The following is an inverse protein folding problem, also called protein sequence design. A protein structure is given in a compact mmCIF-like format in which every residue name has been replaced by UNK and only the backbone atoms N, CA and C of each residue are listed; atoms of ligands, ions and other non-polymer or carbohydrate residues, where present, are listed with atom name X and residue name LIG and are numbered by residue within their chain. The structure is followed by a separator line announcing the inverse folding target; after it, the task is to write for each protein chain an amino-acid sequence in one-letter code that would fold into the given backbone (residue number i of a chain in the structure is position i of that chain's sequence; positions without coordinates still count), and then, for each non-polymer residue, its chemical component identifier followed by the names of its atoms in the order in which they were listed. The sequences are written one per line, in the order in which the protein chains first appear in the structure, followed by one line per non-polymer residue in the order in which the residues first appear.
data_IF_314145642963
#
_entry.id   IF_314145642963
#
_cell.length_a   1.000
_cell.length_b   1.000
_cell.length_c   1.000
_cell.angle_alpha   90.00
_cell.angle_beta   90.00
_cell.angle_gamma   90.00
#
_symmetry.space_group_name_H-M   'P 1'
#
loop_
_entity.id
_entity.type
_entity.pdbx_description
1 polymer ?
#
# COMPACT_ATOMS: atom_id res chain seq x y z
N UNK A 1 18.93 32.96 -28.47
CA UNK A 1 18.57 32.16 -27.57
C UNK A 1 17.44 32.55 -27.03
N UNK A 2 16.67 31.88 -26.80
CA UNK A 2 15.17 32.20 -25.93
C UNK A 2 15.80 31.95 -24.43
N UNK A 3 15.55 32.86 -23.50
CA UNK A 3 16.27 32.52 -22.27
C UNK A 3 15.27 31.71 -21.38
N UNK A 4 15.68 30.28 -20.98
CA UNK A 4 14.90 29.37 -20.48
C UNK A 4 14.58 30.11 -18.86
N UNK A 5 13.24 30.38 -18.56
CA UNK A 5 12.66 30.69 -17.12
C UNK A 5 12.17 29.47 -16.27
N UNK A 6 12.54 30.05 -15.33
CA UNK A 6 11.88 29.62 -14.06
C UNK A 6 10.09 29.27 -14.59
N UNK A 7 9.68 28.60 -14.28
CA UNK A 7 7.81 28.68 -14.19
C UNK A 7 6.86 29.06 -12.68
N UNK A 8 7.72 28.85 -12.14
CA UNK A 8 7.90 29.02 -10.46
C UNK A 8 6.31 29.91 -10.28
N UNK A 9 6.38 31.19 -10.83
CA UNK A 9 5.96 32.12 -10.66
C UNK A 9 4.79 32.18 -11.78
N UNK A 10 4.76 31.14 -12.44
CA UNK A 10 3.35 31.21 -13.39
C UNK A 10 2.44 29.58 -12.79
N UNK A 11 2.91 28.92 -12.02
CA UNK A 11 2.40 27.82 -11.47
C UNK A 11 2.49 27.97 -10.01
N UNK A 12 1.79 28.87 -9.45
CA UNK A 12 1.70 28.74 -7.94
C UNK A 12 1.84 27.79 -6.67
N UNK A 13 0.33 26.49 -7.48
CA UNK A 13 0.97 25.39 -7.08
C UNK A 13 1.56 24.09 -6.92
N UNK A 14 2.30 24.62 -8.00
CA UNK A 14 3.03 23.27 -8.78
C UNK A 14 3.88 23.11 -7.01
N UNK A 15 4.81 21.66 -6.99
CA UNK A 15 5.12 21.60 -5.60
C UNK A 15 6.39 20.27 -6.10
N UNK A 16 7.52 20.87 -5.36
CA UNK A 16 8.89 19.89 -5.35
C UNK A 16 8.85 19.90 -3.84
N UNK A 17 8.93 18.87 -3.49
CA UNK A 17 9.30 18.35 -2.16
C UNK A 17 10.58 17.72 -2.56
N UNK A 18 11.67 18.05 -1.43
CA UNK A 18 13.16 17.43 -1.14
C UNK A 18 12.92 16.84 0.45
N UNK A 19 12.86 15.89 1.09
CA UNK A 19 12.60 15.21 1.81
C UNK A 19 13.76 14.30 2.57
N UNK A 20 14.87 14.54 3.15
CA UNK A 20 15.41 13.30 3.71
C UNK A 20 14.85 11.93 3.73
N UNK A 21 15.24 10.53 3.09
CA UNK A 21 14.81 9.36 3.00
C UNK A 21 14.91 8.90 4.61
N UNK A 22 14.27 8.25 5.42
CA UNK A 22 14.70 7.42 6.32
C UNK A 22 15.54 5.87 5.91
N UNK A 23 14.75 5.52 5.13
CA UNK A 23 15.62 4.17 4.40
C UNK A 23 16.99 4.43 3.79
N UNK A 24 17.67 3.16 3.51
CA UNK A 24 18.77 3.50 2.51
C UNK A 24 18.71 3.14 1.19
N UNK A 25 19.07 4.53 0.28
CA UNK A 25 19.11 3.90 -1.03
C UNK A 25 20.12 3.22 -1.45
N UNK A 26 19.80 2.54 -2.69
CA UNK A 26 20.74 1.81 -3.27
C UNK A 26 20.37 1.93 -4.73
N UNK A 27 21.09 1.01 -5.71
CA UNK A 27 21.17 1.59 -6.81
C UNK A 27 22.09 0.59 -7.45
N UNK A 28 21.53 -0.74 -8.52
CA UNK A 28 22.26 -1.98 -9.37
C UNK A 28 22.01 -1.35 -10.67
N UNK A 29 23.03 -1.60 -11.62
CA UNK A 29 22.66 -2.59 -12.96
C UNK A 29 23.57 -3.72 -13.09
N UNK A 30 22.47 -4.98 -13.49
CA UNK A 30 23.00 -5.88 -13.65
C UNK A 30 23.78 -6.31 -12.40
N UNK A 31 23.66 -6.45 -11.51
CA UNK A 31 24.29 -6.52 -10.22
C UNK A 31 25.27 -5.64 -10.13
N UNK A 32 25.88 -4.87 -10.45
CA UNK A 32 26.61 -3.69 -9.84
C UNK A 32 26.14 -2.96 -9.41
N UNK A 33 26.93 -2.19 -8.28
CA UNK A 33 26.69 -1.33 -7.81
C UNK A 33 26.87 0.03 -7.76
N UNK A 34 25.85 0.97 -8.47
CA UNK A 34 26.12 2.42 -8.78
C UNK A 34 25.92 3.39 -7.96
N UNK A 35 24.94 3.04 -7.16
CA UNK A 35 25.06 4.11 -5.71
C UNK A 35 24.63 3.32 -4.23
N UNK A 36 25.16 4.15 -3.51
CA UNK A 36 24.24 3.68 -1.90
C UNK A 36 24.65 4.54 -0.88
N UNK A 37 23.85 5.15 -0.37
CA UNK A 37 23.59 5.85 0.65
C UNK A 37 22.56 6.36 1.97
N UNK A 38 22.92 6.58 2.71
CA UNK A 38 21.65 6.72 3.97
C UNK A 38 21.31 8.09 4.10
N UNK A 39 21.72 8.79 3.03
CA UNK A 39 22.05 10.32 3.16
C UNK A 39 21.04 10.80 2.01
N UNK A 40 20.33 9.55 1.16
CA UNK A 40 19.69 10.28 0.16
C UNK A 40 18.27 11.25 0.11
N UNK A 41 17.65 11.59 -0.35
CA UNK A 41 16.69 12.77 -0.77
C UNK A 41 15.56 11.82 -1.63
N UNK A 42 14.54 11.78 -1.34
CA UNK A 42 12.93 11.49 -1.88
C UNK A 42 12.51 12.66 -2.50
N UNK A 43 12.48 12.87 -3.69
CA UNK A 43 11.72 13.83 -4.52
C UNK A 43 10.36 13.89 -4.97
N UNK A 44 9.67 14.75 -4.18
CA UNK A 44 8.13 14.66 -4.48
C UNK A 44 7.71 15.48 -5.31
N UNK A 45 7.02 15.19 -6.49
CA UNK A 45 7.00 16.72 -7.31
C UNK A 45 5.54 16.28 -8.03
N UNK A 46 4.93 17.26 -7.71
CA UNK A 46 3.33 17.20 -8.51
C UNK A 46 3.41 16.65 -9.50
N UNK A 47 2.06 15.72 -9.80
CA UNK A 47 2.09 14.75 -11.41
C UNK A 47 3.41 14.25 -11.47
N UNK A 48 4.47 13.72 -10.74
CA UNK A 48 5.39 13.41 -11.18
C UNK A 48 5.69 11.99 -10.11
N UNK A 49 6.04 10.76 -10.45
CA UNK A 49 6.51 9.74 -9.99
C UNK A 49 7.62 10.42 -8.91
N UNK A 50 7.48 9.77 -7.47
CA UNK A 50 8.86 9.78 -6.37
C UNK A 50 10.11 8.98 -7.31
N UNK A 51 11.08 10.59 -6.40
CA UNK A 51 12.63 10.20 -7.30
C UNK A 51 13.54 10.12 -6.02
N UNK A 52 14.66 9.27 -6.23
CA UNK A 52 15.38 9.08 -5.28
C UNK A 52 16.81 9.73 -5.61
N UNK A 53 17.24 10.65 -4.83
CA UNK A 53 18.46 11.76 -5.11
C UNK A 53 19.70 11.17 -4.14
N UNK A 54 20.80 10.53 -4.74
CA UNK A 54 22.13 10.48 -3.91
C UNK A 54 23.13 11.47 -4.03
N UNK A 55 23.59 11.77 -2.81
CA UNK A 55 24.77 12.58 -2.88
C UNK A 55 25.76 12.54 -4.01
N UNK A 56 26.35 12.90 -4.78
CA UNK A 56 27.24 12.94 -5.56
C UNK A 56 28.53 11.96 -4.81
N UNK A 57 29.07 12.33 -3.68
CA UNK A 57 30.04 11.51 -2.85
C UNK A 57 29.46 10.23 -2.79
N UNK A 58 28.78 9.35 -3.07
CA UNK A 58 27.71 8.30 -3.29
C UNK A 58 27.50 7.60 -3.92
N UNK A 59 28.10 8.27 -5.42
CA UNK A 59 27.56 7.40 -6.53
C UNK A 59 29.02 6.65 -7.21
N UNK A 60 29.29 5.96 -7.55
CA UNK A 60 30.34 5.09 -8.04
C UNK A 60 30.68 5.65 -9.52
N UNK A 61 31.52 6.78 -9.58
CA UNK A 61 31.76 7.40 -10.83
C UNK A 61 32.51 6.94 -11.99
N UNK A 62 33.11 5.80 -10.84
CA UNK A 62 34.04 4.76 -11.86
C UNK A 62 33.52 3.78 -12.71
N UNK A 63 32.24 3.64 -12.60
CA UNK A 63 31.14 2.98 -13.52
C UNK A 63 30.50 4.09 -14.70
N UNK A 64 30.78 5.32 -14.70
CA UNK A 64 29.56 6.12 -15.14
C UNK A 64 30.98 6.98 -16.42
N UNK A 65 30.05 7.55 -17.08
CA UNK A 65 30.54 8.82 -17.68
C UNK A 65 29.44 9.42 -18.55
N UNK A 66 29.76 10.98 -18.52
CA UNK A 66 29.33 11.76 -19.38
C UNK A 66 28.61 11.62 -20.33
N UNK A 67 27.52 11.78 -20.30
CA UNK A 67 26.65 11.97 -21.82
C UNK A 67 26.83 13.10 -22.48
N UNK A 68 26.42 13.62 -23.49
CA UNK A 68 25.82 15.00 -24.69
C UNK A 68 24.35 15.58 -24.41
N UNK A 69 23.55 14.50 -23.88
CA UNK A 69 22.21 14.82 -23.35
C UNK A 69 22.71 15.66 -22.06
N UNK A 70 21.45 16.68 -22.56
CA UNK A 70 20.82 17.95 -21.60
C UNK A 70 19.62 18.13 -21.40
N UNK A 71 18.39 18.00 -20.88
CA UNK A 71 17.16 18.25 -20.58
C UNK A 71 16.90 20.03 -19.88
N UNK A 72 16.09 20.28 -20.02
CA UNK A 72 15.62 21.60 -19.04
C UNK A 72 14.04 21.21 -18.69
N UNK A 73 14.34 21.49 -17.34
CA UNK A 73 12.80 21.19 -16.69
C UNK A 73 12.36 22.31 -15.78
N UNK A 74 11.24 23.13 -16.26
CA UNK A 74 10.50 24.29 -16.24
C UNK A 74 10.78 24.81 -14.37
N UNK A 75 11.13 23.64 -13.53
CA UNK A 75 10.88 23.99 -12.15
C UNK A 75 12.04 24.19 -11.27
N UNK A 76 13.64 23.18 -12.03
CA UNK A 76 14.58 22.50 -11.62
C UNK A 76 15.88 23.14 -12.07
N UNK A 77 15.48 23.52 -13.69
CA UNK A 77 17.00 24.02 -14.07
C UNK A 77 16.78 22.93 -15.21
N UNK A 78 18.53 23.30 -15.38
CA UNK A 78 18.89 22.20 -16.66
C UNK A 78 19.57 20.84 -15.83
N UNK A 79 19.70 19.62 -16.55
CA UNK A 79 19.98 18.20 -15.97
C UNK A 79 21.00 18.24 -16.86
N UNK A 80 22.42 17.36 -16.28
CA UNK A 80 23.39 16.42 -17.41
C UNK A 80 23.01 15.47 -17.13
N UNK A 81 23.43 14.73 -17.77
CA UNK A 81 23.57 13.07 -17.97
C UNK A 81 24.69 12.51 -18.02
N UNK A 82 24.55 11.01 -17.81
CA UNK A 82 25.59 10.42 -17.28
C UNK A 82 25.01 8.35 -18.27
N UNK A 83 25.98 7.71 -18.68
CA UNK A 83 25.58 6.51 -18.84
C UNK A 83 26.50 5.62 -18.13
N UNK A 84 25.98 4.28 -18.18
CA UNK A 84 27.09 3.20 -18.01
C UNK A 84 28.50 3.17 -19.07
N UNK A 85 29.33 3.12 -18.32
CA UNK A 85 30.63 2.85 -19.52
C UNK A 85 30.41 1.06 -20.11
N UNK A 86 30.66 1.52 -21.68
CA UNK A 86 30.57 0.29 -22.54
C UNK A 86 31.22 -0.85 -21.95
N UNK A 87 32.29 -0.40 -21.13
CA UNK A 87 32.73 -1.83 -21.27
C UNK A 87 32.53 -2.56 -20.20
N UNK A 88 31.38 -2.42 -19.44
CA UNK A 88 30.75 -2.88 -17.99
C UNK A 88 29.08 -2.75 -18.12
N UNK A 89 28.86 -2.62 -19.42
CA UNK A 89 27.35 -2.74 -19.38
C UNK A 89 27.00 -3.60 -20.72
N UNK A 90 25.60 -4.29 -20.33
CA UNK A 90 24.92 -4.51 -21.69
C UNK A 90 24.19 -3.16 -22.32
N UNK A 91 24.10 -3.81 -24.11
CA UNK A 91 24.27 -2.63 -24.64
C UNK A 91 23.74 -1.28 -24.65
N UNK A 92 22.57 -1.61 -23.81
CA UNK A 92 21.44 0.06 -23.89
C UNK A 92 21.17 0.63 -22.78
N UNK A 93 22.47 0.88 -22.08
CA UNK A 93 22.27 1.49 -20.54
C UNK A 93 23.05 3.12 -20.88
N UNK A 94 22.16 3.95 -21.28
CA UNK A 94 22.53 5.11 -22.03
C UNK A 94 21.24 6.10 -20.86
N UNK A 95 22.24 6.96 -20.40
CA UNK A 95 21.27 8.53 -19.67
C UNK A 95 20.71 7.96 -18.72
N UNK A 96 21.08 6.76 -17.65
CA UNK A 96 20.70 6.41 -17.02
C UNK A 96 20.82 6.83 -15.53
N UNK A 97 21.60 8.75 -15.61
CA UNK A 97 21.75 8.86 -14.51
C UNK A 97 21.78 10.67 -14.63
N UNK A 98 21.21 11.22 -13.71
CA UNK A 98 21.09 12.55 -14.16
C UNK A 98 21.02 13.85 -12.90
N UNK A 99 21.84 14.88 -13.17
CA UNK A 99 21.75 16.16 -11.61
C UNK A 99 21.47 17.00 -12.06
N UNK A 100 20.76 17.90 -11.98
CA UNK A 100 21.12 19.16 -11.62
C UNK A 100 22.51 20.10 -11.03
N UNK A 101 23.12 21.00 -11.53
CA UNK A 101 24.36 21.34 -11.35
C UNK A 101 24.03 22.78 -10.91
N UNK A 102 22.88 23.38 -11.34
CA UNK A 102 22.89 24.36 -10.81
C UNK A 102 21.53 24.76 -11.16
N UNK A 103 20.52 24.46 -9.94
CA UNK A 103 19.32 24.06 -9.97
C UNK A 103 18.50 25.79 -9.89
N UNK A 104 17.68 25.74 -9.93
CA UNK A 104 16.62 26.54 -9.29
C UNK A 104 16.85 27.25 -7.89
N UNK A 105 16.77 28.43 -7.48
CA UNK A 105 16.88 28.65 -6.08
C UNK A 105 15.67 27.92 -5.02
N UNK A 106 14.66 27.68 -5.73
CA UNK A 106 13.52 26.66 -4.73
C UNK A 106 13.78 25.32 -4.43
N UNK A 107 14.83 24.89 -5.30
CA UNK A 107 15.18 23.60 -5.85
C UNK A 107 16.37 23.17 -5.05
N UNK A 108 17.23 24.51 -4.49
CA UNK A 108 19.12 24.52 -4.51
C UNK A 108 19.41 23.57 -3.62
N UNK A 109 18.44 22.72 -3.02
CA UNK A 109 19.15 21.64 -2.16
C UNK A 109 19.00 20.23 -3.42
N UNK A 110 19.06 20.50 -3.96
CA UNK A 110 19.66 19.36 -5.12
C UNK A 110 20.83 19.42 -5.51
N UNK A 111 21.43 20.30 -5.50
CA UNK A 111 22.73 20.62 -5.83
C UNK A 111 23.67 19.46 -5.14
N UNK A 112 24.49 18.84 -5.79
CA UNK A 112 25.78 18.15 -5.40
C UNK A 112 24.62 16.32 -5.26
N UNK A 113 23.33 16.35 -5.96
CA UNK A 113 22.92 15.12 -5.93
C UNK A 113 22.42 14.62 -6.80
N UNK A 114 22.75 13.34 -7.37
CA UNK A 114 22.19 12.66 -8.42
C UNK A 114 20.78 11.63 -8.18
N UNK A 115 20.19 11.47 -9.33
CA UNK A 115 18.99 10.57 -9.54
C UNK A 115 19.17 9.56 -10.94
N UNK A 116 18.39 8.40 -10.58
CA UNK A 116 18.62 7.32 -11.51
C UNK A 116 17.47 6.79 -12.30
N UNK A 117 17.52 6.41 -13.56
CA UNK A 117 16.39 6.05 -13.80
C UNK A 117 15.65 4.61 -13.25
N UNK A 118 14.88 4.52 -12.94
CA UNK A 118 13.86 3.64 -12.15
C UNK A 118 13.27 2.30 -13.18
N UNK A 119 13.07 2.56 -14.49
CA UNK A 119 12.86 1.81 -15.95
C UNK A 119 13.79 0.88 -15.94
N UNK A 120 14.83 1.41 -16.16
CA UNK A 120 16.01 1.06 -16.96
C UNK A 120 16.86 0.78 -15.64
N UNK A 121 16.88 0.79 -13.91
CA UNK A 121 17.60 0.24 -12.80
C UNK A 121 16.58 -0.14 -12.02
N UNK A 122 17.80 -1.46 -10.94
CA UNK A 122 16.71 -1.19 -10.13
C UNK A 122 17.31 -0.39 -8.98
N UNK A 123 16.13 0.64 -8.67
CA UNK A 123 16.74 1.40 -7.74
C UNK A 123 15.83 1.43 -6.59
N UNK A 124 16.42 0.93 -5.65
CA UNK A 124 15.44 0.82 -4.20
C UNK A 124 15.62 1.13 -3.02
N UNK A 125 14.88 1.08 -2.02
CA UNK A 125 15.19 1.80 -0.58
C UNK A 125 14.79 0.49 0.07
N UNK A 126 16.58 -0.01 1.03
CA UNK A 126 16.55 -0.92 1.72
C UNK A 126 15.87 -0.74 3.68
N UNK A 127 15.46 -1.58 3.80
CA UNK A 127 14.52 -1.37 5.65
C UNK A 127 15.25 -1.99 6.24
N UNK A 128 15.14 -1.86 7.58
CA UNK A 128 15.77 -2.86 8.52
C UNK A 128 14.26 -2.53 9.71
N UNK A 129 14.41 -3.56 10.56
CA UNK A 129 13.46 -3.53 11.50
C UNK A 129 14.49 -3.67 13.11
N UNK A 130 13.95 -2.99 13.88
CA UNK A 130 14.50 -3.31 15.30
C UNK A 130 14.42 -4.54 15.88
N UNK A 131 15.79 -5.18 15.79
CA UNK A 131 15.40 -5.97 16.44
C UNK A 131 16.51 -7.59 15.05
N UNK A 132 16.37 -6.82 14.24
CA UNK A 132 17.13 -7.49 13.19
C UNK A 132 18.37 -7.47 12.22
N UNK A 133 19.32 -8.03 12.90
CA UNK A 133 21.08 -7.93 12.28
C UNK A 133 20.81 -7.82 11.24
N UNK A 134 20.39 -8.91 10.20
CA UNK A 134 20.85 -8.91 8.90
C UNK A 134 19.72 -8.82 7.80
N UNK A 135 18.33 -8.48 8.64
CA UNK A 135 17.23 -8.46 7.12
C UNK A 135 17.32 -7.40 7.09
N UNK A 136 17.48 -7.13 5.42
CA UNK A 136 17.28 -6.16 5.01
C UNK A 136 16.01 -6.17 3.89
N UNK A 137 14.70 -5.14 4.24
CA UNK A 137 13.81 -5.48 3.18
C UNK A 137 13.94 -4.66 1.66
N UNK A 138 14.18 -5.00 0.92
CA UNK A 138 14.04 -3.93 -0.22
C UNK A 138 12.74 -3.75 -1.48
N UNK A 139 12.71 -2.53 -1.34
CA UNK A 139 11.88 -2.25 -1.98
C UNK A 139 11.76 -0.89 -3.18
N UNK A 140 11.36 -1.41 -4.24
CA UNK A 140 11.74 -0.90 -5.71
C UNK A 140 10.66 0.33 -5.93
N UNK A 141 11.57 1.49 -6.67
CA UNK A 141 10.65 3.05 -7.02
C UNK A 141 10.19 2.51 -7.97
N UNK A 142 8.87 3.47 -8.61
CA UNK A 142 8.55 3.96 -7.79
C UNK A 142 7.82 3.43 -6.29
N UNK A 143 7.69 3.98 -5.08
CA UNK A 143 6.50 3.71 -3.88
C UNK A 143 5.46 4.87 -3.83
N UNK A 144 4.43 3.57 -3.60
CA UNK A 144 2.78 4.43 -2.92
C UNK A 144 3.15 5.22 -2.04
N UNK A 145 3.76 5.09 -0.60
CA UNK A 145 4.37 5.83 0.51
C UNK A 145 4.91 5.11 1.66
N UNK A 146 4.91 5.31 2.83
CA UNK A 146 5.28 4.41 4.06
C UNK A 146 4.08 4.15 4.83
N UNK A 147 4.61 3.60 5.95
CA UNK A 147 4.01 3.00 6.71
C UNK A 147 2.93 4.23 8.01
N UNK A 148 3.83 5.31 7.33
CA UNK A 148 3.38 7.04 8.03
C UNK A 148 2.22 7.42 7.51
N UNK A 149 2.44 7.53 6.08
CA UNK A 149 1.29 8.01 4.96
C UNK A 149 -0.14 6.81 5.55
N UNK A 150 0.58 5.35 5.40
CA UNK A 150 -0.83 4.76 5.13
C UNK A 150 -2.04 4.92 7.09
N UNK A 151 -0.61 4.93 8.25
CA UNK A 151 -1.77 5.59 9.33
C UNK A 151 -2.16 7.03 9.62
N UNK A 152 -1.77 7.92 8.66
CA UNK A 152 -2.41 9.18 8.36
C UNK A 152 -3.55 9.10 7.47
N UNK A 153 -4.00 8.25 6.69
CA UNK A 153 -4.56 8.47 6.35
C UNK A 153 -5.86 6.75 7.24
N UNK A 154 -5.24 6.32 7.40
CA UNK A 154 -6.00 5.04 8.33
C UNK A 154 -6.97 6.69 9.73
N UNK A 155 -6.06 6.99 9.99
CA UNK A 155 -5.90 7.95 11.76
C UNK A 155 -7.09 9.38 10.76
N UNK A 156 -8.42 8.99 11.03
CA UNK A 156 -9.39 10.10 10.65
C UNK A 156 -9.72 11.09 11.40
N UNK A 157 -9.63 12.18 11.08
CA UNK A 157 -9.57 13.74 12.46
C UNK A 157 -11.07 13.71 12.71
N UNK A 158 -11.45 13.89 13.72
CA UNK A 158 -12.63 14.60 14.17
C UNK A 158 -13.04 15.85 13.48
N UNK A 159 -14.02 16.54 12.42
CA UNK A 159 -14.39 17.66 11.90
C UNK A 159 -15.29 18.15 12.74
N UNK A 160 -16.53 17.34 12.95
CA UNK A 160 -17.35 17.91 14.19
C UNK A 160 -18.12 16.57 15.00
N UNK A 161 -19.03 16.54 15.80
CA UNK A 161 -19.36 15.61 16.64
C UNK A 161 -20.01 14.44 15.80
N UNK A 162 -19.07 13.37 16.61
CA UNK A 162 -19.13 12.25 15.45
C UNK A 162 -19.05 12.19 14.01
N UNK A 163 -18.79 13.17 13.49
CA UNK A 163 -18.10 13.03 11.88
C UNK A 163 -16.68 13.19 11.97
N UNK A 164 -16.34 12.44 11.52
CA UNK A 164 -14.37 12.08 11.11
C UNK A 164 -14.20 12.25 9.38
N UNK A 165 -12.98 12.99 9.10
CA UNK A 165 -12.37 13.01 7.92
C UNK A 165 -11.09 12.40 7.72
N UNK A 166 -10.50 12.21 6.65
CA UNK A 166 -9.36 11.91 6.23
C UNK A 166 -9.13 12.26 4.69
N UNK A 167 -7.85 13.11 4.84
CA UNK A 167 -6.93 13.37 3.68
C UNK A 167 -7.20 12.75 2.37
N UNK A 168 -7.48 13.19 1.43
CA UNK A 168 -7.02 12.31 -0.09
C UNK A 168 -5.79 11.96 0.13
N UNK A 169 -5.77 10.85 -1.06
CA UNK A 169 -4.22 10.02 -0.80
C UNK A 169 -3.58 10.99 -1.16
N UNK A 170 -2.14 11.04 -0.60
CA UNK A 170 -1.08 12.30 -1.26
C UNK A 170 -0.07 11.56 -2.60
N UNK A 171 -0.11 12.65 -3.80
CA UNK A 171 0.36 12.23 -4.66
C UNK A 171 0.35 10.79 -5.23
N UNK A 172 -1.08 9.96 -5.57
CA UNK A 172 -0.31 8.42 -5.66
C UNK A 172 0.56 8.03 -7.30
N UNK A 173 1.40 7.29 -7.07
CA UNK A 173 2.07 6.75 -8.01
C UNK A 173 1.01 6.80 -9.50
N UNK A 174 1.74 6.60 -10.62
CA UNK A 174 1.32 6.03 -11.83
C UNK A 174 1.67 5.16 -12.27
N UNK A 175 0.51 3.97 -12.40
CA UNK A 175 -0.07 2.82 -13.15
C UNK A 175 -0.61 1.97 -11.72
N UNK A 176 -0.44 0.64 -11.65
CA UNK A 176 -1.04 -0.22 -10.45
C UNK A 176 0.33 -1.21 -10.21
N UNK A 177 0.37 -1.69 -9.31
CA UNK A 177 1.87 -3.14 -9.12
C UNK A 177 1.78 -3.93 -10.17
N UNK A 178 1.17 -4.29 -11.38
CA UNK A 178 0.98 -4.72 -12.61
C UNK A 178 1.49 -3.75 -13.92
N UNK A 179 3.08 -4.10 -13.65
CA UNK A 179 4.08 -3.61 -15.21
C UNK A 179 3.01 -3.79 -16.24
N UNK A 180 1.80 -4.44 -17.12
CA UNK A 180 1.43 -4.40 -17.66
C UNK A 180 0.23 -3.31 -17.81
N UNK A 181 -0.29 -2.58 -17.03
CA UNK A 181 -0.96 -1.23 -16.82
C UNK A 181 0.11 -0.15 -16.50
N UNK A 182 0.92 0.37 -16.63
CA UNK A 182 1.50 1.42 -16.66
C UNK A 182 1.84 2.56 -17.54
N UNK A 183 0.78 2.25 -18.66
CA UNK A 183 0.29 2.97 -19.69
C UNK A 183 -1.46 3.04 -19.72
N UNK A 184 -2.02 2.76 -18.91
CA UNK A 184 -3.85 3.10 -18.75
C UNK A 184 -3.79 3.19 -17.48
N UNK A 185 -4.70 4.10 -17.84
CA UNK A 185 -5.25 5.15 -16.58
C UNK A 185 -5.24 4.41 -15.11
N UNK A 186 -5.04 5.25 -13.88
CA UNK A 186 -5.03 5.21 -12.63
C UNK A 186 -6.28 4.80 -12.34
N UNK A 187 -6.91 3.65 -11.90
CA UNK A 187 -8.21 3.32 -11.59
C UNK A 187 -8.17 3.91 -9.77
N UNK A 188 -9.07 5.25 -9.49
CA UNK A 188 -9.01 5.47 -8.32
C UNK A 188 -10.07 5.25 -7.36
N UNK A 189 -9.49 3.80 -6.55
CA UNK A 189 -10.16 2.77 -5.64
C UNK A 189 -9.63 2.76 -4.20
N UNK A 190 -10.42 3.09 -3.35
CA UNK A 190 -9.85 2.55 -1.67
C UNK A 190 -10.64 1.54 -1.59
N UNK A 191 -9.84 0.83 -0.97
CA UNK A 191 -9.93 -0.55 -0.58
C UNK A 191 -11.10 -0.72 0.32
N UNK A 192 -11.80 -1.98 0.34
CA UNK A 192 -12.72 -2.04 1.74
C UNK A 192 -12.17 -1.80 2.66
N UNK A 193 -11.49 -2.84 2.95
CA UNK A 193 -10.42 -2.83 4.18
C UNK A 193 -9.91 -2.13 4.87
N UNK A 194 -9.66 -0.57 3.65
CA UNK A 194 -9.47 0.57 4.40
C UNK A 194 -10.14 1.43 5.11
N UNK A 195 -11.77 1.28 4.46
CA UNK A 195 -12.88 1.96 4.92
C UNK A 195 -13.28 1.29 5.86
N UNK A 196 -12.93 -0.24 6.55
CA UNK A 196 -13.57 -0.80 7.09
C UNK A 196 -12.54 -0.64 9.11
N UNK A 197 -10.87 -0.16 8.09
CA UNK A 197 -10.13 0.19 9.53
C UNK A 197 -10.43 1.77 9.77
N UNK A 198 -11.22 2.65 8.79
CA UNK A 198 -11.50 3.89 9.25
C UNK A 198 -12.04 4.37 9.71
N UNK A 199 -13.59 3.50 10.18
CA UNK A 199 -14.31 3.03 10.72
C UNK A 199 -14.24 2.23 11.95
N UNK A 200 -13.02 1.22 12.41
CA UNK A 200 -12.33 1.26 13.49
C UNK A 200 -12.06 2.05 14.17
N UNK A 201 -11.38 3.25 13.79
CA UNK A 201 -10.48 4.52 14.38
C UNK A 201 -11.64 5.96 14.72
N UNK A 202 -12.73 5.75 13.62
CA UNK A 202 -13.84 6.44 14.19
C UNK A 202 -14.48 6.43 15.20
N UNK A 203 -14.96 5.22 15.07
CA UNK A 203 -16.03 4.59 16.55
C UNK A 203 -14.76 4.36 17.77
N UNK A 204 -13.41 4.17 18.09
CA UNK A 204 -12.49 4.32 18.75
C UNK A 204 -12.35 5.98 19.18
N UNK A 205 -12.79 6.88 19.05
CA UNK A 205 -12.81 7.82 19.15
C UNK A 205 -13.85 8.82 19.32
N UNK A 206 -15.08 7.85 19.51
CA UNK A 206 -16.11 7.96 19.69
C UNK A 206 -16.80 7.77 21.11
N UNK A 207 -16.10 6.81 21.46
CA UNK A 207 -16.10 5.88 22.46
C UNK A 207 -14.68 5.38 23.22
N UNK A 208 -14.05 6.30 23.91
CA UNK A 208 -12.51 6.16 23.74
C UNK A 208 -12.17 5.16 25.44
N UNK A 209 -13.06 5.00 25.84
CA UNK A 209 -13.29 4.11 27.33
C UNK A 209 -13.22 2.69 26.74
N UNK A 210 -13.94 2.16 25.71
CA UNK A 210 -14.02 0.92 25.06
C UNK A 210 -13.67 0.38 23.79
N UNK A 211 -13.22 -0.55 23.57
CA UNK A 211 -12.33 -1.24 22.58
C UNK A 211 -13.21 -1.48 21.33
N UNK A 212 -12.96 -1.59 20.27
CA UNK A 212 -13.76 -2.07 19.45
C UNK A 212 -13.52 -3.82 19.59
N UNK A 213 -14.56 -4.55 19.72
CA UNK A 213 -15.03 -6.04 19.43
C UNK A 213 -15.24 -6.64 18.33
N UNK A 214 -15.86 -6.06 17.54
CA UNK A 214 -16.08 -6.20 16.31
C UNK A 214 -16.45 -5.18 15.33
N UNK A 215 -16.53 -5.33 14.08
CA UNK A 215 -17.26 -4.53 12.82
C UNK A 215 -17.57 -5.54 11.73
N UNK A 216 -18.49 -4.76 11.19
CA UNK A 216 -19.47 -5.53 9.79
C UNK A 216 -19.47 -4.46 8.86
N UNK A 217 -19.37 -4.50 7.69
CA UNK A 217 -19.09 -3.26 6.48
C UNK A 217 -19.60 -3.99 5.35
N UNK A 218 -20.57 -3.45 4.63
CA UNK A 218 -21.14 -3.43 3.38
C UNK A 218 -20.71 -2.22 2.53
N UNK A 219 -20.11 -2.81 0.88
CA UNK A 219 -19.48 -1.86 0.29
C UNK A 219 -20.30 -1.58 -0.71
N UNK A 220 -21.06 -0.30 -0.83
CA UNK A 220 -21.95 -0.39 -2.19
C UNK A 220 -21.53 0.82 -3.20
N UNK A 221 -20.72 1.14 -3.01
CA UNK A 221 -19.59 1.92 -4.51
C UNK A 221 -18.09 2.10 -3.69
N UNK A 222 -17.80 1.94 -5.18
CA UNK A 222 -16.60 2.41 -5.17
C UNK A 222 -16.15 3.80 -4.74
N UNK A 223 -15.28 3.70 -3.34
CA UNK A 223 -14.49 5.50 -2.73
C UNK A 223 -13.49 5.31 -4.31
N UNK A 224 -12.97 6.75 -4.07
CA UNK A 224 -11.62 7.06 -4.77
C UNK A 224 -10.88 7.64 -3.86
N UNK A 225 -9.69 7.64 -3.78
CA UNK A 225 -8.50 7.96 -3.37
C UNK A 225 -7.94 9.39 -3.62
N UNK A 226 -8.43 10.15 -4.77
CA UNK A 226 -8.20 11.55 -4.71
C UNK A 226 -9.19 12.74 -3.97
N UNK A 227 -10.37 11.61 -3.51
CA UNK A 227 -11.06 12.91 -2.55
C UNK A 227 -10.54 12.36 -1.25
N UNK A 228 -11.18 13.44 -0.29
CA UNK A 228 -11.20 13.26 1.28
C UNK A 228 -12.16 11.86 1.19
N UNK A 229 -12.07 11.19 2.83
CA UNK A 229 -13.28 10.05 2.78
C UNK A 229 -13.44 10.83 3.99
N UNK A 230 -15.21 11.40 4.43
CA UNK A 230 -16.03 11.39 5.41
C UNK A 230 -16.37 9.76 5.92
N UNK A 231 -16.04 9.78 8.09
CA UNK A 231 -16.65 9.01 8.34
C UNK A 231 -17.84 9.47 9.03
N UNK A 232 -18.89 9.13 8.88
CA UNK A 232 -20.49 9.83 10.11
C UNK A 232 -20.22 8.26 11.15
N UNK A 233 -20.26 8.65 12.46
CA UNK A 233 -20.79 7.53 13.27
C UNK A 233 -22.20 8.45 13.87
N UNK A 234 -22.84 7.29 14.40
CA UNK A 234 -24.30 7.37 14.91
C UNK A 234 -24.12 6.29 16.17
N UNK A 235 -24.27 6.52 17.38
CA UNK A 235 -24.56 5.72 18.33
C UNK A 235 -25.61 5.60 18.41
N UNK A 236 -26.24 4.49 17.98
CA UNK A 236 -27.36 3.70 18.27
C UNK A 236 -27.17 3.09 19.77
N UNK A 237 -26.69 2.85 20.28
CA UNK A 237 -26.93 2.35 21.93
C UNK A 237 -25.55 2.64 22.58
N UNK A 238 -25.34 3.60 23.78
CA UNK A 238 -24.45 3.36 24.30
C UNK A 238 -24.67 2.56 25.99
N UNK A 239 -23.80 2.11 26.33
CA UNK A 239 -23.79 1.05 27.40
C UNK A 239 -22.79 1.08 28.57
N UNK A 240 -22.80 0.64 29.80
CA UNK A 240 -21.74 0.83 30.24
C UNK A 240 -20.45 -0.48 29.91
N UNK A 241 -20.99 -1.56 29.48
CA UNK A 241 -20.41 -2.64 29.01
C UNK A 241 -20.32 -2.58 27.66
N UNK A 242 -21.40 -2.35 26.37
CA UNK A 242 -20.93 -2.52 25.37
C UNK A 242 -21.71 -1.54 24.89
N UNK A 243 -21.79 -1.25 23.61
CA UNK A 243 -21.99 0.27 22.80
C UNK A 243 -22.55 -0.62 21.48
N UNK A 244 -23.23 0.09 21.30
CA UNK A 244 -23.30 -0.43 19.66
C UNK A 244 -23.53 0.96 18.27
N UNK A 245 -22.47 1.14 17.66
CA UNK A 245 -22.43 2.25 16.63
C UNK A 245 -22.95 2.07 15.08
N UNK A 246 -23.80 2.87 14.52
CA UNK A 246 -23.92 2.51 13.15
C UNK A 246 -22.58 3.28 12.76
N UNK A 247 -22.10 3.08 11.27
CA UNK A 247 -20.68 3.69 10.76
C UNK A 247 -20.83 3.75 9.07
N UNK A 248 -20.84 4.89 8.51
CA UNK A 248 -20.64 5.11 7.18
C UNK A 248 -19.90 5.77 6.59
N UNK A 249 -19.15 5.42 5.31
CA UNK A 249 -18.53 6.28 5.21
C UNK A 249 -18.84 6.87 3.42
N UNK A 250 -18.61 8.34 3.43
CA UNK A 250 -19.42 9.06 2.51
C UNK A 250 -18.11 10.00 1.28
N UNK A 251 -18.40 9.81 0.47
CA UNK A 251 -17.81 10.96 -0.43
C UNK A 251 -18.78 12.01 -0.98
N UNK A 252 -18.76 13.15 -1.38
CA UNK A 252 -19.17 13.89 -2.22
C UNK A 252 -21.04 13.87 -1.99
N UNK A 253 -21.01 13.95 -1.01
CA UNK A 253 -22.48 13.75 -0.03
C UNK A 253 -22.70 12.27 -0.61
N UNK A 254 -22.46 11.17 -0.86
CA UNK A 254 -22.73 9.66 -1.26
C UNK A 254 -22.06 8.66 -0.62
N UNK A 255 -23.05 8.16 -0.44
CA UNK A 255 -22.80 6.84 0.55
C UNK A 255 -21.94 5.68 -0.21
N UNK A 256 -20.65 5.48 0.52
CA UNK A 256 -19.40 4.43 -0.40
C UNK A 256 -19.65 2.95 0.71
N UNK A 257 -19.95 2.94 2.20
CA UNK A 257 -19.82 1.95 2.81
C UNK A 257 -20.93 2.22 3.81
N UNK A 258 -21.80 0.88 4.84
CA UNK A 258 -22.42 1.47 5.70
C UNK A 258 -21.91 0.10 6.73
N UNK A 259 -22.16 -0.38 7.98
CA UNK A 259 -22.32 -1.28 8.86
C UNK A 259 -22.27 -0.43 10.08
N UNK A 260 -22.43 -1.65 11.27
CA UNK A 260 -22.61 -1.16 12.46
C UNK A 260 -21.07 -2.27 13.46
N UNK A 261 -20.91 -1.55 14.26
CA UNK A 261 -19.71 -1.59 15.02
C UNK A 261 -20.21 -1.99 16.50
N UNK A 262 -19.43 -3.29 17.33
CA UNK A 262 -19.65 -3.19 18.78
C UNK A 262 -18.45 -3.10 19.30
N UNK A 263 -18.66 -2.59 20.38
CA UNK A 263 -17.54 -2.12 21.03
C UNK A 263 -17.86 -2.63 22.57
N UNK A 264 -16.61 -2.85 23.30
CA UNK A 264 -17.05 -3.09 25.21
C UNK A 264 -15.74 -2.81 26.04
N UNK A 265 -15.85 -2.75 27.33
CA UNK A 265 -15.11 -2.60 28.30
C UNK A 265 -15.03 -3.68 29.39
N UNK A 266 -15.12 -4.75 28.88
CA UNK A 266 -15.43 -6.08 29.81
C UNK A 266 -14.15 -5.88 30.77
N UNK A 267 -14.16 -6.90 31.56
CA UNK A 267 -13.41 -7.49 32.74
C UNK A 267 -12.83 -8.50 32.02
N UNK A 268 -11.17 -8.50 32.47
CA UNK A 268 -10.37 -10.22 32.29
C UNK A 268 -11.24 -11.12 32.13
N UNK A 269 -10.55 -11.74 31.36
CA UNK A 269 -11.59 -13.68 31.48
C UNK A 269 -11.94 -14.36 32.24
N UNK A 270 -12.77 -14.64 32.44
CA UNK A 270 -13.58 -15.55 33.07
C UNK A 270 -13.53 -17.53 32.81
N UNK A 271 -13.28 -17.54 31.30
CA UNK A 271 -13.37 -19.00 30.23
C UNK A 271 -12.00 -18.13 29.04
N UNK A 272 -11.26 -19.12 28.75
CA UNK A 272 -10.24 -18.62 27.80
C UNK A 272 -10.11 -19.90 27.05
N UNK A 273 -10.12 -20.14 25.55
CA UNK A 273 -9.86 -21.42 24.41
C UNK A 273 -10.18 -20.73 22.74
N UNK A 274 -9.04 -21.23 22.04
CA UNK A 274 -8.70 -20.18 20.86
C UNK A 274 -8.44 -21.45 20.09
N UNK A 275 -8.58 -21.67 18.75
CA UNK A 275 -8.38 -22.79 17.91
C UNK A 275 -6.84 -22.33 18.05
N UNK A 276 -6.15 -23.35 17.52
CA UNK A 276 -4.47 -23.39 16.98
C UNK A 276 -4.30 -23.19 15.76
N UNK A 277 -2.75 -21.78 15.70
CA UNK A 277 -2.68 -21.48 14.63
C UNK A 277 -1.81 -22.75 13.77
N UNK A 278 -2.48 -22.55 12.23
CA UNK A 278 -1.92 -23.76 11.66
C UNK A 278 -0.19 -23.92 11.76
N UNK A 279 0.04 -24.79 11.05
CA UNK A 279 1.79 -25.58 10.96
C UNK A 279 1.82 -25.08 9.64
N UNK A 280 2.61 -24.24 9.28
CA UNK A 280 3.10 -23.23 8.25
C UNK A 280 4.53 -22.66 8.05
N UNK A 281 5.52 -22.74 6.70
CA UNK A 281 6.72 -22.38 6.99
C UNK A 281 6.53 -20.76 7.99
N UNK A 282 7.84 -20.02 8.50
CA UNK A 282 7.68 -18.92 9.65
C UNK A 282 8.10 -17.74 8.21
N UNK A 283 8.25 -16.96 9.24
CA UNK A 283 8.64 -15.62 7.77
C UNK A 283 9.75 -15.70 7.47
N UNK A 284 10.82 -16.59 8.12
CA UNK A 284 12.26 -16.56 7.47
C UNK A 284 12.09 -17.26 6.55
N UNK A 285 11.26 -18.20 6.27
CA UNK A 285 11.14 -19.22 5.06
C UNK A 285 9.82 -18.74 3.85
N UNK A 286 9.56 -17.66 4.01
CA UNK A 286 8.45 -17.34 3.40
C UNK A 286 9.09 -16.24 1.88
N UNK A 287 8.29 -16.43 1.21
CA UNK A 287 8.50 -15.40 -0.37
C UNK A 287 8.25 -13.99 -0.21
N UNK A 288 9.57 -13.08 0.21
CA UNK A 288 9.24 -11.53 0.14
C UNK A 288 8.39 -10.95 -1.11
N UNK A 289 7.10 -10.48 -0.50
CA UNK A 289 6.40 -9.55 -1.97
C UNK A 289 6.87 -8.14 -1.34
N UNK A 290 7.23 -7.09 -2.67
CA UNK A 290 6.70 -6.05 -2.78
C UNK A 290 5.69 -5.12 -2.96
N UNK A 291 5.09 -5.31 -2.14
CA UNK A 291 3.73 -4.06 -2.06
C UNK A 291 3.63 -3.09 -2.35
N UNK A 292 5.53 -2.02 -2.45
CA UNK A 292 5.44 -0.56 -2.82
C UNK A 292 5.18 0.19 -1.70
N UNK A 293 4.84 -0.20 -0.32
CA UNK A 293 4.72 0.49 0.99
C UNK A 293 5.52 0.57 2.03
N UNK A 294 6.45 1.20 1.90
CA UNK A 294 8.26 1.34 3.09
C UNK A 294 7.39 1.14 4.01
N UNK A 295 8.40 0.22 4.96
CA UNK A 295 7.69 0.44 6.17
C UNK A 295 6.59 -0.95 6.60
N UNK A 296 6.44 -1.57 5.88
CA UNK A 296 5.11 -2.93 5.78
C UNK A 296 6.22 -3.77 4.86
N UNK A 297 6.06 -4.85 5.52
CA UNK A 297 6.40 -6.10 5.02
C UNK A 297 5.68 -7.32 4.95
N UNK A 298 5.41 -7.71 3.40
CA UNK A 298 4.48 -9.05 3.58
C UNK A 298 5.68 -10.28 2.96
N UNK A 299 5.19 -11.44 3.30
CA UNK A 299 6.14 -12.50 2.70
C UNK A 299 5.07 -13.83 2.78
N UNK A 300 5.22 -14.20 1.92
CA UNK A 300 3.90 -15.50 1.17
C UNK A 300 4.86 -16.75 1.32
N UNK A 301 3.88 -17.56 2.30
CA UNK A 301 3.99 -19.04 2.10
C UNK A 301 4.11 -19.61 0.94
N UNK A 302 4.69 -20.58 0.63
CA UNK A 302 4.95 -21.44 -0.42
C UNK A 302 5.17 -20.56 -1.66
N UNK A 303 4.97 -19.22 -1.39
CA UNK A 303 4.80 -18.31 -3.08
C UNK A 303 3.79 -18.20 -3.60
N UNK A 304 2.74 -18.42 -2.82
CA UNK A 304 1.30 -18.82 -3.20
C UNK A 304 0.65 -17.73 -4.10
N UNK A 305 1.07 -16.32 -4.07
CA UNK A 305 0.86 -15.06 -4.23
C UNK A 305 1.33 -14.67 -4.99
N UNK A 306 1.40 -14.57 -6.88
CA UNK A 306 2.20 -14.94 -7.59
C UNK A 306 1.23 -14.40 -8.99
N UNK A 307 2.31 -13.37 -9.76
CA UNK A 307 1.70 -13.29 -11.16
C UNK A 307 1.31 -14.32 -12.11
N UNK A 308 2.40 -15.45 -11.82
CA UNK A 308 2.10 -16.69 -12.99
C UNK A 308 0.80 -17.31 -13.14
N UNK A 309 0.14 -16.99 -14.45
CA UNK A 309 -1.11 -17.15 -14.34
C UNK A 309 -1.21 -19.48 -14.47
N UNK A 310 -0.51 -19.83 -14.63
CA UNK A 310 -0.18 -21.31 -14.36
C UNK A 310 0.17 -21.92 -12.94
N UNK A 311 0.50 -20.79 -11.88
CA UNK A 311 0.37 -21.55 -10.42
C UNK A 311 -0.60 -21.64 -9.88
N UNK A 312 -1.52 -22.69 -10.57
CA UNK A 312 -2.49 -23.16 -9.52
C UNK A 312 -2.03 -23.98 -8.10
N UNK A 313 -2.98 -23.56 -7.14
CA UNK A 313 -2.94 -24.36 -6.08
C UNK A 313 -4.06 -24.50 -5.43
N UNK A 314 -4.46 -24.93 -3.88
CA UNK A 314 -5.31 -25.07 -3.40
C UNK A 314 -6.56 -23.53 -3.20
N UNK A 315 -7.09 -23.41 -2.64
CA UNK A 315 -8.48 -22.22 -2.57
C UNK A 315 -8.28 -21.50 -1.42
N UNK A 316 -6.33 -21.17 -0.69
CA UNK A 316 -6.11 -20.71 0.42
C UNK A 316 -4.70 -20.10 0.31
N UNK A 317 -4.31 -18.96 1.30
CA UNK A 317 -3.48 -18.68 1.13
C UNK A 317 -2.93 -17.56 2.68
N UNK A 318 -1.57 -17.87 2.50
CA UNK A 318 -1.06 -17.73 4.03
C UNK A 318 0.08 -16.08 3.96
N UNK A 319 -0.13 -15.81 4.39
CA UNK A 319 0.31 -14.05 4.42
C UNK A 319 0.99 -13.51 5.45
N UNK A 320 2.38 -13.68 5.86
CA UNK A 320 3.06 -13.11 6.72
C UNK A 320 3.08 -11.66 7.01
N UNK A 321 2.63 -10.48 7.74
CA UNK A 321 2.16 -9.48 7.78
C UNK A 321 3.31 -8.55 9.18
N UNK A 322 3.84 -7.78 8.58
CA UNK A 322 4.72 -6.66 10.11
C UNK A 322 4.69 -5.76 9.69
N UNK A 323 4.82 -4.37 10.55
CA UNK A 323 4.70 -3.01 10.16
C UNK A 323 6.16 -2.47 11.02
N UNK A 324 7.11 -1.33 10.68
CA UNK A 324 8.30 -1.44 11.27
C UNK A 324 7.75 -0.69 12.39
N UNK A 325 7.08 0.64 12.42
CA UNK A 325 7.01 1.10 13.71
C UNK A 325 5.66 0.86 13.92
N UNK A 326 5.67 0.87 15.82
CA UNK A 326 4.55 0.38 16.49
C UNK A 326 3.53 1.95 16.38
N UNK A 327 2.74 1.71 15.94
CA UNK A 327 1.71 2.96 16.59
C UNK A 327 1.45 3.58 17.97
N UNK A 328 1.25 4.86 18.70
CA UNK A 328 0.95 4.91 19.90
C UNK A 328 -0.41 4.52 20.32
N UNK A 329 -1.42 4.14 19.54
CA UNK A 329 -2.85 4.12 19.83
C UNK A 329 -3.20 2.46 19.76
N UNK A 330 -3.60 1.44 20.25
CA UNK A 330 -4.09 0.06 19.96
C UNK A 330 -4.92 0.32 19.07
N UNK A 331 -6.33 1.48 18.68
CA UNK A 331 -7.07 0.96 17.82
C UNK A 331 -6.26 1.78 16.06
N UNK A 332 -4.77 2.02 16.46
CA UNK A 332 -4.07 1.87 15.39
C UNK A 332 -4.05 0.71 15.14
N UNK A 333 -3.21 0.07 15.76
CA UNK A 333 -2.88 -1.72 15.61
C UNK A 333 -3.98 -2.50 14.98
N UNK A 334 -5.53 -2.35 15.42
CA UNK A 334 -5.95 -2.99 14.99
C UNK A 334 -6.32 -2.62 13.48
N UNK A 335 -6.61 -0.69 13.26
CA UNK A 335 -7.01 -0.71 11.75
C UNK A 335 -5.82 -1.13 10.47
N UNK A 336 -4.47 -1.02 11.29
CA UNK A 336 -3.54 -1.58 10.20
C UNK A 336 -3.62 -2.47 10.00
N UNK A 337 -4.18 -3.66 10.88
CA UNK A 337 -4.34 -5.25 10.76
C UNK A 337 -5.65 -5.28 9.87
N UNK A 338 -5.78 -4.29 10.32
CA UNK A 338 -7.80 -5.04 9.49
C UNK A 338 -7.27 -4.32 8.22
N UNK A 339 -6.82 -3.48 7.50
CA UNK A 339 -6.46 -2.57 6.09
C UNK A 339 -6.19 -3.98 5.00
N UNK A 340 -5.58 -5.02 5.52
CA UNK A 340 -5.16 -5.75 4.66
C UNK A 340 -5.92 -6.90 4.20
N UNK A 341 -7.19 -7.57 5.25
CA UNK A 341 -8.17 -8.12 5.34
C UNK A 341 -8.76 -8.44 4.01
N UNK A 342 -9.14 -7.62 2.91
CA UNK A 342 -10.08 -7.72 1.90
C UNK A 342 -9.21 -8.70 0.74
N UNK A 343 -7.97 -7.57 1.17
CA UNK A 343 -7.35 -8.14 -0.65
C UNK A 343 -7.12 -10.14 -0.36
N UNK A 344 -6.97 -10.42 0.08
CA UNK A 344 -6.43 -12.07 0.54
C UNK A 344 -6.68 -12.83 0.29
N UNK A 345 -8.22 -12.93 0.58
CA UNK A 345 -9.48 -13.61 0.11
C UNK A 345 -9.79 -13.80 -1.64
N UNK A 346 -9.71 -12.32 -2.39
CA UNK A 346 -9.64 -12.65 -3.47
C UNK A 346 -8.02 -13.71 -4.27
N UNK A 347 -7.65 -13.35 -3.84
CA UNK A 347 -6.80 -13.79 -4.41
C UNK A 347 -6.04 -15.14 -3.45
N UNK A 348 -6.32 -15.64 -2.64
CA UNK A 348 -7.18 -17.36 -2.55
C UNK A 348 -7.98 -17.92 -3.36
N UNK A 349 -9.29 -16.99 -3.38
CA UNK A 349 -10.48 -17.67 -4.41
C UNK A 349 -9.94 -17.60 -5.54
N UNK A 350 -8.57 -17.22 -6.09
CA UNK A 350 -8.10 -17.29 -7.71
C UNK A 350 -7.39 -18.72 -8.24
N UNK A 351 -6.44 -19.01 -6.44
CA UNK A 351 -5.31 -19.89 -7.22
C UNK A 351 -5.85 -21.16 -7.37
N UNK A 352 -7.37 -21.97 -7.76
CA UNK A 352 -7.21 -23.13 -8.17
C UNK A 352 -7.95 -23.19 -9.85
N UNK A 353 -8.16 -21.94 -10.18
CA UNK A 353 -8.05 -21.83 -11.71
C UNK A 353 -7.42 -21.38 -12.36
N UNK A 354 -6.72 -22.50 -13.63
CA UNK A 354 -5.45 -22.28 -14.56
C UNK A 354 -5.93 -20.88 -15.59
N UNK A 355 -4.95 -20.28 -16.02
CA UNK A 355 -4.88 -18.64 -16.48
C UNK A 355 -5.42 -17.59 -15.90
N UNK A 356 -5.70 -17.48 -14.13
CA UNK A 356 -6.38 -16.51 -13.84
C UNK A 356 -4.88 -16.64 -12.42
N UNK A 357 -4.93 -14.96 -12.26
CA UNK A 357 -4.11 -14.44 -11.20
C UNK A 357 -4.36 -13.32 -10.73
N UNK A 358 -4.05 -12.76 -9.46
CA UNK A 358 -3.89 -11.44 -9.21
C UNK A 358 -3.64 -10.47 -10.09
N UNK A 359 -2.67 -10.45 -10.86
CA UNK A 359 -1.88 -10.10 -12.09
C UNK A 359 -3.52 -9.84 -13.17
N UNK A 360 -4.42 -10.40 -13.26
CA UNK A 360 -5.72 -9.85 -14.17
C UNK A 360 -6.28 -8.95 -13.55
N UNK A 361 -6.21 -8.81 -11.89
CA UNK A 361 -7.00 -7.59 -11.01
C UNK A 361 -6.77 -6.49 -11.91
N UNK A 362 -8.18 -5.91 -11.93
CA UNK A 362 -8.61 -4.53 -12.74
C UNK A 362 -7.57 -4.44 -14.04
N UNK A 363 -7.60 -5.42 -14.76
CA UNK A 363 -6.81 -5.62 -16.34
C UNK A 363 -8.17 -6.32 -16.93
N UNK A 364 -7.86 -7.39 -16.87
CA UNK A 364 -9.46 -8.11 -17.57
C UNK A 364 -10.61 -8.68 -16.45
N UNK A 365 -9.86 -8.46 -15.15
CA UNK A 365 -10.80 -9.11 -14.01
C UNK A 365 -11.36 -7.92 -13.20
N UNK A 366 -12.86 -7.69 -13.15
CA UNK A 366 -13.15 -6.46 -12.05
C UNK A 366 -13.87 -7.48 -10.85
N UNK A 367 -12.94 -6.70 -9.91
CA UNK A 367 -12.35 -7.47 -8.73
C UNK A 367 -13.07 -6.68 -7.57
N UNK A 368 -13.30 -6.96 -6.72
CA UNK A 368 -13.71 -6.22 -5.21
C UNK A 368 -14.32 -6.50 -4.22
N UNK A 369 -14.15 -6.27 -2.74
CA UNK A 369 -14.62 -6.45 -1.99
C UNK A 369 -16.47 -6.00 -1.65
N UNK A 370 -17.52 -6.98 -1.41
CA UNK A 370 -19.23 -6.70 -1.59
C UNK A 370 -19.36 -6.32 0.52
N UNK A 371 -18.65 -6.83 0.89
CA UNK A 371 -19.06 -6.96 2.33
C UNK A 371 -17.44 -7.38 3.06
N UNK A 372 -17.33 -7.15 4.57
CA UNK A 372 -16.45 -7.37 5.68
C UNK A 372 -16.83 -7.77 7.22
N UNK A 373 -16.46 -8.78 7.61
CA UNK A 373 -16.81 -8.64 8.80
C UNK A 373 -15.43 -9.17 9.70
N UNK A 374 -15.31 -8.65 10.45
CA UNK A 374 -14.47 -8.86 11.52
C UNK A 374 -14.28 -8.78 13.18
N UNK A 375 -13.97 -9.81 13.96
CA UNK A 375 -13.85 -10.01 15.29
C UNK A 375 -12.52 -9.80 16.04
N UNK A 376 -12.63 -9.34 16.55
CA UNK A 376 -11.12 -9.20 18.01
C UNK A 376 -11.08 -9.89 19.18
N UNK A 377 -10.26 -10.73 19.05
CA UNK A 377 -9.57 -11.49 20.16
C UNK A 377 -8.94 -11.43 21.12
N UNK A 378 -7.44 -10.53 21.08
CA UNK A 378 -6.84 -10.42 21.64
C UNK A 378 -6.17 -8.83 21.32
N UNK A 379 -5.08 -8.46 22.23
CA UNK A 379 -4.11 -7.14 21.76
C UNK A 379 -3.22 -7.44 20.32
N UNK A 380 -3.46 -6.49 19.58
CA UNK A 380 -2.73 -6.33 18.52
C UNK A 380 -1.38 -5.39 18.30
N UNK A 381 -0.28 -5.93 18.39
CA UNK A 381 0.99 -5.23 18.44
C UNK A 381 1.18 -5.70 16.63
N UNK A 382 1.03 -4.88 15.84
CA UNK A 382 1.59 -4.74 14.03
C UNK A 382 3.25 -4.69 14.15
N UNK A 383 4.13 -4.59 14.87
CA UNK A 383 5.17 -4.42 14.85
C UNK A 383 6.16 -5.88 14.74
N UNK A 384 4.99 -6.50 14.96
CA UNK A 384 5.34 -7.91 15.49
C UNK A 384 4.55 -8.60 13.94
N UNK A 385 5.22 -10.12 13.60
CA UNK A 385 4.85 -10.57 12.83
C UNK A 385 3.29 -11.51 12.98
N UNK A 386 2.24 -11.00 11.85
CA UNK A 386 0.84 -11.61 12.07
C UNK A 386 0.58 -12.45 11.12
N UNK A 387 0.40 -13.74 11.23
CA UNK A 387 -0.15 -14.62 10.05
C UNK A 387 -1.17 -14.60 9.54
N UNK A 388 -1.32 -13.84 8.79
CA UNK A 388 -2.94 -13.56 8.11
C UNK A 388 -3.06 -15.39 7.01
N UNK A 389 -4.24 -16.10 7.55
CA UNK A 389 -4.24 -17.47 6.96
C UNK A 389 -5.33 -16.78 6.23
N UNK A 390 -5.97 -17.36 4.61
CA UNK A 390 -7.21 -17.39 3.91
C UNK A 390 -7.89 -18.22 3.39
N UNK A 391 -8.63 -18.62 3.63
CA UNK A 391 -9.46 -19.96 3.01
C UNK A 391 -10.66 -19.36 2.42
N UNK A 392 -10.48 -19.50 0.64
CA UNK A 392 -11.47 -19.62 0.01
C UNK A 392 -12.38 -20.38 -0.19
N UNK A 393 -14.16 -20.41 0.64
CA UNK A 393 -14.78 -21.36 1.14
C UNK A 393 -15.71 -21.63 -0.12
N UNK A 394 -15.98 -20.78 -1.11
CA UNK A 394 -16.93 -20.34 -2.31
C UNK A 394 -16.19 -19.69 -3.81
N UNK A 395 -16.25 -19.76 -4.75
CA UNK A 395 -15.83 -19.12 -5.67
C UNK A 395 -17.16 -19.61 -6.77
N UNK A 396 -17.81 -18.66 -7.03
CA UNK A 396 -19.30 -18.91 -8.42
C UNK A 396 -20.04 -18.25 -8.47
N UNK A 397 -20.49 -17.97 -9.68
CA UNK A 397 -21.99 -17.23 -10.05
C UNK A 397 -21.41 -15.55 -10.09
N UNK A 398 -20.35 -15.29 -10.28
CA UNK A 398 -19.30 -14.32 -10.14
C UNK A 398 -19.09 -13.59 -9.19
N UNK A 399 -18.71 -14.36 -8.17
CA UNK A 399 -18.16 -13.73 -6.74
C UNK A 399 -17.46 -15.16 -6.13
N UNK A 400 -16.75 -14.74 -4.58
CA UNK A 400 -16.28 -15.90 -3.80
C UNK A 400 -16.48 -15.51 -2.43
N UNK A 401 -15.93 -16.28 -1.56
CA UNK A 401 -16.56 -15.94 -0.34
C UNK A 401 -15.37 -16.65 0.11
N UNK A 402 -14.71 -15.93 1.79
CA UNK A 402 -13.34 -16.41 2.61
C UNK A 402 -13.53 -16.03 3.53
N UNK A 403 -13.10 -17.12 4.76
CA UNK A 403 -12.55 -16.89 6.26
C UNK A 403 -11.16 -16.38 6.19
N UNK A 404 -11.58 -16.04 7.31
CA UNK A 404 -9.77 -15.30 7.74
C UNK A 404 -9.87 -15.59 9.30
N UNK A 405 -8.37 -15.30 9.10
CA UNK A 405 -7.45 -15.74 10.34
C UNK A 405 -6.39 -15.21 10.98
N UNK A 406 -6.23 -14.07 12.22
CA UNK A 406 -5.09 -13.43 12.23
C UNK A 406 -4.30 -14.21 13.49
N UNK A 407 -3.38 -14.66 12.96
CA UNK A 407 -2.52 -15.35 14.45
C UNK A 407 -1.23 -14.33 15.01
N UNK A 408 -0.92 -13.99 16.33
CA UNK A 408 0.42 -13.58 16.36
C UNK A 408 1.46 -14.67 15.79
N UNK A 409 2.49 -14.17 15.88
CA UNK A 409 3.61 -15.45 16.16
C UNK A 409 4.04 -16.24 16.48
N UNK A 410 3.36 -15.96 18.20
CA UNK A 410 3.34 -16.88 19.09
C UNK A 410 2.34 -17.75 19.34
N UNK A 411 1.62 -17.93 17.88
CA UNK A 411 0.19 -18.44 17.79
C UNK A 411 -0.87 -17.79 19.22
N UNK A 412 -1.15 -16.53 19.51
CA UNK A 412 -2.44 -16.46 20.06
C UNK A 412 -3.53 -15.88 18.46
N UNK A 413 -4.18 -16.20 18.60
CA UNK A 413 -5.34 -15.79 17.82
C UNK A 413 -5.73 -14.04 18.00
N UNK A 414 -5.97 -13.60 16.88
CA UNK A 414 -5.31 -12.25 17.24
C UNK A 414 -6.85 -11.50 16.56
N UNK A 415 -7.78 -12.14 15.64
CA UNK A 415 -8.69 -11.75 14.60
C UNK A 415 -9.19 -12.74 13.91
N UNK A 416 -10.22 -12.56 13.84
CA UNK A 416 -11.59 -13.73 12.46
C UNK A 416 -11.80 -12.85 11.99
N UNK A 417 -12.00 -13.38 10.48
CA UNK A 417 -13.00 -11.72 10.06
C UNK A 417 -13.16 -12.79 8.75
N UNK A 418 -14.35 -12.50 7.68
CA UNK A 418 -15.47 -12.75 6.42
C UNK A 418 -15.17 -12.08 5.55
N UNK A 419 -14.71 -12.14 4.84
CA UNK A 419 -14.78 -11.24 3.09
C UNK A 419 -15.55 -12.00 1.95
N UNK A 420 -17.10 -11.53 1.47
CA UNK A 420 -17.63 -11.22 0.62
C UNK A 420 -17.43 -10.84 -0.89
N UNK A 421 -16.58 -11.41 -1.49
CA UNK A 421 -15.96 -10.37 -2.98
C UNK A 421 -16.93 -10.61 -4.34
N UNK A 422 -16.71 -9.62 -5.26
CA UNK A 422 -17.39 -9.93 -6.77
C UNK A 422 -15.91 -10.44 -7.36
N UNK A 423 -16.27 -11.65 -8.43
CA UNK A 423 -14.62 -11.68 -9.32
C UNK A 423 -15.77 -11.68 -10.43
N UNK A 424 -15.66 -10.89 -11.34
CA UNK A 424 -16.00 -10.93 -12.61
C UNK A 424 -15.08 -10.68 -14.22
N UNK A 425 -15.41 -10.95 -14.98
CA UNK A 425 -14.52 -10.26 -16.49
C UNK A 425 -15.27 -8.90 -16.71
N UNK A 426 -14.47 -7.75 -17.23
CA UNK A 426 -15.51 -6.83 -17.56
C UNK A 426 -15.95 -7.36 -18.81
N UNK A 427 -17.36 -6.11 -18.52
CA UNK A 427 -18.16 -6.35 -19.46
C UNK A 427 -17.50 -6.52 -20.93
N UNK A 428 -17.89 -7.23 -22.13
CA UNK A 428 -17.28 -7.24 -23.34
C UNK A 428 -18.35 -6.44 -23.95
N UNK A 429 -18.19 -5.91 -24.77
CA UNK A 429 -19.34 -4.93 -25.50
C UNK A 429 -20.28 -5.63 -26.49
N UNK A 430 -20.17 -7.43 -26.18
CA UNK A 430 -21.16 -7.73 -27.15
C UNK A 430 -22.15 -8.57 -26.45
N UNK A 431 -22.54 -8.20 -25.50
CA UNK A 431 -23.29 -8.89 -24.63
C UNK A 431 -25.08 -8.59 -24.23
N UNK A 432 -25.17 -6.77 -24.73
CA UNK A 432 -25.92 -5.90 -24.68
C UNK A 432 -27.44 -6.49 -26.21
N UNK A 433 -26.87 -7.35 -26.62
CA UNK A 433 -27.65 -7.92 -27.95
C UNK A 433 -28.60 -8.43 -27.67
N UNK A 434 -28.79 -9.47 -26.85
CA UNK A 434 -29.81 -10.56 -26.60
C UNK A 434 -30.34 -10.35 -25.12
N UNK A 435 -31.29 -9.59 -24.83
CA UNK A 435 -33.03 -9.57 -24.38
C UNK A 435 -34.06 -8.37 -23.98
N UNK A 436 -34.17 -8.32 -25.80
CA UNK A 436 -35.73 -7.73 -25.99
C UNK A 436 -36.60 -9.27 -25.79
N UNK A 437 -37.38 -9.12 -24.54
CA UNK A 437 -38.40 -9.55 -24.29
C UNK A 437 -39.03 -9.19 -23.19
#
# INVERSE_FOLDING_TARGET
MSVRHSAWGRYPDYRVALKPCRSTGRVTADGQLLAYSKACLLVQESEHDDRLYFPESDVNWALLEPSQQITFCPFKGEAGYWSVKKKQASPDLDNIAWAYQDPFPEVDGLKGYVSFDTEQLAVELLQSWSGDQEHSVATRLPIWGDQQDLVHLLDVKPATENRYGSDPYPNPPRGTFIELQKDKQRRSVVEGGHQLAQAIVAASKTIPEQRVTSASMIFSKAASFDLPMEVHVDVVRAGRSFSTLDVKTVQNNQLRSAGIVLMDNTPADRIRHTMTMPDVAGPDNAVPIDMKVTGREIRIVDGAYTNDLDHIGPPELYAWIRFRDAPDKPYLHCALMTQATTHWTIAAALRPHAGLSQALAHVSLSTGPLKTDINFHDDVDVSQWMLYVNDAVYAGRGQAQGIGKIFAIDGRLLATYSVHTMIRDFSSPSNSAHNAM
#
